data_IF_942721799332
#
_entry.id   IF_942721799332
#
_cell.length_a   1.000
_cell.length_b   1.000
_cell.length_c   1.000
_cell.angle_alpha   90.00
_cell.angle_beta   90.00
_cell.angle_gamma   90.00
#
_symmetry.space_group_name_H-M   'P 1'
#
loop_
_entity.id
_entity.type
_entity.pdbx_description
1 polymer ?
#
# COMPACT_ATOMS: atom_id res chain seq x y z
N UNK A 1 -3.41 -22.09 14.01
CA UNK A 1 -2.27 -21.94 12.89
C UNK A 1 -1.58 -20.83 13.13
N UNK A 2 -0.54 -20.67 13.54
CA UNK A 2 0.77 -19.38 13.60
C UNK A 2 0.38 -18.70 12.18
N UNK A 3 0.24 -17.26 12.44
CA UNK A 3 0.19 -17.15 10.69
C UNK A 3 1.54 -16.55 10.38
N UNK A 4 1.40 -17.15 9.33
CA UNK A 4 2.93 -16.40 8.87
C UNK A 4 3.10 -15.13 8.06
N UNK A 5 4.00 -14.83 9.00
CA UNK A 5 4.08 -13.18 8.44
C UNK A 5 5.15 -13.02 7.18
N UNK A 6 4.51 -12.22 6.61
CA UNK A 6 5.13 -11.64 5.24
C UNK A 6 6.42 -11.10 5.49
N UNK A 7 5.48 -9.86 5.79
CA UNK A 7 6.64 -8.79 6.24
C UNK A 7 6.72 -8.51 8.10
N UNK A 8 7.89 -9.08 8.39
CA UNK A 8 8.77 -8.34 10.01
C UNK A 8 9.33 -7.32 10.57
N UNK A 9 8.58 -6.70 10.91
CA UNK A 9 9.53 -4.98 11.40
C UNK A 9 9.99 -5.17 12.88
N UNK A 10 11.26 -5.30 13.13
CA UNK A 10 11.97 -5.45 13.95
C UNK A 10 13.11 -4.25 14.26
N UNK A 11 12.19 -3.40 15.19
CA UNK A 11 13.57 -2.60 16.08
C UNK A 11 13.60 -1.08 15.00
N UNK A 12 12.43 -0.92 13.85
CA UNK A 12 12.65 0.09 12.95
C UNK A 12 12.86 1.90 13.71
N UNK A 13 13.99 2.60 13.71
CA UNK A 13 13.90 3.56 13.84
C UNK A 13 14.28 4.20 12.47
N UNK A 14 13.43 5.43 12.12
CA UNK A 14 13.82 5.92 11.20
C UNK A 14 13.79 7.96 11.44
N UNK A 15 14.86 8.39 10.56
CA UNK A 15 15.59 9.69 10.68
C UNK A 15 15.46 10.80 9.55
N UNK A 16 14.81 11.70 9.45
CA UNK A 16 15.62 12.39 8.40
C UNK A 16 16.00 13.78 8.95
N UNK A 17 17.25 13.61 8.26
CA UNK A 17 18.38 14.34 9.01
C UNK A 17 18.60 13.96 10.89
N UNK A 18 18.23 15.17 11.38
CA UNK A 18 18.13 15.10 13.14
C UNK A 18 17.06 14.58 13.30
N UNK A 19 15.92 14.74 12.86
CA UNK A 19 14.62 14.39 13.00
C UNK A 19 14.12 12.81 13.13
N UNK A 20 13.78 12.06 14.37
CA UNK A 20 13.50 10.43 14.47
C UNK A 20 11.64 10.50 14.20
N UNK A 21 11.50 10.24 12.91
CA UNK A 21 9.73 10.18 12.61
C UNK A 21 9.40 8.66 13.08
N UNK A 22 10.13 7.75 13.25
CA UNK A 22 9.10 6.53 13.46
C UNK A 22 11.11 5.71 15.04
N UNK A 23 10.40 5.29 15.51
CA UNK A 23 10.79 5.05 17.38
C UNK A 23 10.51 3.30 17.40
N UNK A 24 11.63 2.86 17.38
CA UNK A 24 11.83 1.77 17.86
C UNK A 24 10.36 0.87 17.45
N UNK A 25 9.99 0.51 15.93
CA UNK A 25 8.43 0.04 15.51
C UNK A 25 9.06 -1.65 15.20
N UNK A 26 8.29 -2.50 15.93
CA UNK A 26 8.01 -3.54 16.05
C UNK A 26 6.37 -4.24 15.07
N UNK A 27 6.30 -4.37 13.92
CA UNK A 27 5.13 -4.83 13.72
C UNK A 27 5.70 -5.94 12.62
N UNK A 28 4.40 -7.23 12.78
CA UNK A 28 4.55 -7.96 12.05
C UNK A 28 3.17 -7.64 10.98
N UNK A 29 3.31 -8.08 9.51
CA UNK A 29 2.54 -7.80 8.66
C UNK A 29 2.24 -9.20 7.85
N UNK A 30 1.00 -9.74 8.48
CA UNK A 30 0.91 -11.27 7.74
C UNK A 30 0.81 -11.47 6.54
N UNK A 31 0.93 -12.48 5.89
CA UNK A 31 0.73 -12.86 4.42
C UNK A 31 -0.65 -13.03 3.90
N UNK A 32 -1.12 -12.66 2.52
CA UNK A 32 -2.39 -12.71 2.22
C UNK A 32 -4.01 -11.92 3.16
N UNK A 33 -3.23 -10.57 3.89
CA UNK A 33 -4.45 -10.07 4.96
C UNK A 33 -4.26 -8.54 4.25
N UNK A 34 -5.70 -7.85 5.00
CA UNK A 34 -5.47 -6.63 5.06
C UNK A 34 -4.74 -5.99 6.36
N UNK A 35 -3.77 -5.10 6.15
CA UNK A 35 -3.66 -4.43 7.59
C UNK A 35 -3.46 -2.82 7.45
N UNK A 36 -4.24 -2.50 7.98
CA UNK A 36 -4.22 -1.21 8.16
C UNK A 36 -3.36 -0.45 8.79
N UNK A 37 -2.79 0.84 8.55
CA UNK A 37 -1.63 1.39 9.36
C UNK A 37 -2.63 2.54 9.86
N UNK A 38 -2.81 3.30 10.64
CA UNK A 38 -3.83 4.38 10.78
C UNK A 38 -3.21 5.45 12.17
N UNK A 39 -3.40 6.65 12.07
CA UNK A 39 -3.09 7.45 13.27
C UNK A 39 -2.99 8.68 12.47
N UNK A 40 -3.12 9.67 13.68
CA UNK A 40 -2.95 11.61 13.22
C UNK A 40 -1.92 11.75 12.19
N UNK A 41 -2.03 12.86 11.65
CA UNK A 41 -0.72 13.39 10.89
C UNK A 41 0.60 13.33 11.32
N UNK A 42 1.54 13.27 10.51
CA UNK A 42 3.18 13.41 11.14
C UNK A 42 3.19 12.07 12.38
N UNK A 43 2.42 10.75 11.98
CA UNK A 43 2.71 9.70 13.19
C UNK A 43 3.63 8.68 12.24
N UNK A 44 3.96 8.84 11.06
CA UNK A 44 5.25 8.09 10.71
C UNK A 44 4.65 6.86 9.42
N UNK A 45 3.42 7.01 9.50
CA UNK A 45 2.65 5.87 8.23
C UNK A 45 3.21 6.23 6.81
N UNK A 46 3.37 7.44 6.17
CA UNK A 46 3.92 7.03 5.08
C UNK A 46 5.18 6.97 4.83
N UNK A 47 6.04 7.34 5.86
CA UNK A 47 7.75 6.72 5.81
C UNK A 47 7.32 5.69 6.12
N UNK A 48 6.82 4.99 6.67
CA UNK A 48 7.00 3.12 6.90
C UNK A 48 7.00 2.94 5.71
N UNK A 49 5.86 3.06 4.75
CA UNK A 49 5.49 2.43 3.55
C UNK A 49 6.09 2.53 2.73
N UNK A 50 7.15 3.91 2.70
CA UNK A 50 8.27 4.20 1.54
C UNK A 50 9.52 3.39 2.24
N UNK A 51 9.38 2.95 3.30
CA UNK A 51 10.85 2.39 3.54
C UNK A 51 10.69 0.74 3.38
N UNK A 52 9.42 0.38 3.53
CA UNK A 52 9.29 -0.95 3.17
C UNK A 52 9.18 -1.82 1.64
N UNK A 53 9.21 -0.51 0.75
CA UNK A 53 9.63 -0.56 -0.43
C UNK A 53 10.94 -0.10 -1.07
N UNK A 54 11.75 0.57 -0.18
CA UNK A 54 12.90 1.29 0.40
C UNK A 54 13.01 2.78 -0.61
N UNK A 55 11.85 3.12 -1.03
CA UNK A 55 11.79 4.45 -1.28
C UNK A 55 12.30 5.64 -0.80
N UNK A 56 12.60 5.41 0.29
CA UNK A 56 13.19 5.92 1.17
C UNK A 56 14.42 6.34 1.41
N UNK A 57 15.15 5.20 0.24
CA UNK A 57 16.24 5.78 -0.07
C UNK A 57 16.78 7.21 -1.17
N UNK A 58 15.75 7.19 -1.52
CA UNK A 58 15.82 8.12 -2.30
C UNK A 58 15.52 9.70 -2.02
N UNK A 59 15.76 9.70 -0.78
CA UNK A 59 15.25 11.48 -0.25
C UNK A 59 16.96 11.29 0.85
N UNK A 60 16.94 12.72 0.37
CA UNK A 60 18.41 12.95 0.85
C UNK A 60 17.81 13.30 2.42
N UNK A 61 19.17 12.58 3.17
CA UNK A 61 19.33 12.55 4.49
C UNK A 61 18.29 11.05 5.35
N UNK A 62 17.97 10.73 4.34
CA UNK A 62 17.24 9.57 5.14
C UNK A 62 17.94 8.44 5.70
N UNK A 63 18.03 8.46 7.10
CA UNK A 63 18.42 7.18 7.60
C UNK A 63 17.21 5.42 8.46
N UNK A 64 18.17 5.07 8.53
CA UNK A 64 16.87 4.36 9.33
C UNK A 64 18.42 3.29 10.08
N UNK A 65 17.44 2.52 11.38
CA UNK A 65 18.26 1.51 11.76
C UNK A 65 16.97 0.40 12.46
N UNK A 66 17.23 -0.87 12.45
CA UNK A 66 16.85 -1.74 12.50
C UNK A 66 16.22 -3.15 11.57
N UNK A 67 15.51 -3.80 11.70
CA UNK A 67 15.29 -4.83 10.30
C UNK A 67 13.88 -4.96 9.97
N UNK A 68 13.93 -5.22 8.68
CA UNK A 68 12.91 -5.26 7.70
C UNK A 68 12.86 -6.93 6.75
N UNK A 69 12.17 -7.55 7.30
CA UNK A 69 12.17 -8.77 6.44
C UNK A 69 11.03 -9.01 6.27
N UNK A 70 11.39 -9.26 4.51
CA UNK A 70 10.15 -9.71 3.48
C UNK A 70 10.42 -11.20 3.27
N UNK A 71 9.46 -12.28 4.12
CA UNK A 71 9.87 -13.74 3.97
C UNK A 71 11.28 -14.22 5.01
N UNK A 72 11.23 -13.12 5.57
CA UNK A 72 12.69 -13.95 6.33
C UNK A 72 14.01 -13.02 6.19
N UNK A 73 13.90 -12.42 4.64
CA UNK A 73 15.28 -11.90 3.99
C UNK A 73 15.25 -10.27 4.76
N UNK A 74 15.87 -9.90 5.25
CA UNK A 74 16.66 -8.35 5.66
C UNK A 74 16.33 -7.29 3.94
N UNK A 75 15.70 -6.87 3.85
CA UNK A 75 15.56 -5.57 2.59
C UNK A 75 16.53 -4.60 2.86
N UNK A 76 17.60 -4.63 3.12
CA UNK A 76 18.66 -3.50 3.64
C UNK A 76 19.82 -4.20 3.64
N UNK A 77 19.70 -5.83 3.05
CA UNK A 77 21.33 -6.75 2.95
C UNK A 77 22.12 -5.83 1.78
N UNK A 78 23.34 -6.23 1.74
CA UNK A 78 24.10 -5.51 0.83
C UNK A 78 23.61 -6.37 -1.08
N UNK A 79 22.83 -7.46 -0.26
CA UNK A 79 23.03 -8.47 -1.85
C UNK A 79 21.39 -8.36 -2.29
N UNK A 80 20.75 -7.26 -1.85
CA UNK A 80 19.34 -7.08 -2.33
C UNK A 80 19.22 -6.35 -3.37
N UNK A 81 18.71 -6.65 -4.47
CA UNK A 81 18.33 -6.12 -5.54
C UNK A 81 16.55 -5.00 -5.29
N UNK A 82 17.10 -3.74 -5.57
CA UNK A 82 16.28 -2.81 -4.95
C UNK A 82 15.22 -3.00 -6.24
N UNK A 83 15.36 -3.08 -7.21
CA UNK A 83 14.39 -2.64 -8.68
C UNK A 83 13.80 -4.17 -8.30
N UNK A 84 14.26 -5.21 -7.84
CA UNK A 84 13.47 -6.52 -7.86
C UNK A 84 12.61 -6.48 -6.57
N UNK A 85 12.91 -5.89 -5.40
CA UNK A 85 12.18 -5.44 -4.24
C UNK A 85 11.21 -4.76 -4.63
N UNK A 86 11.53 -3.43 -5.36
CA UNK A 86 9.77 -2.22 -6.19
C UNK A 86 8.94 -3.34 -6.64
N UNK A 87 9.59 -4.29 -7.51
CA UNK A 87 8.48 -5.49 -8.25
C UNK A 87 7.95 -6.27 -7.60
N UNK A 88 8.25 -6.92 -6.08
CA UNK A 88 7.93 -7.36 -5.18
C UNK A 88 6.66 -6.69 -4.24
N UNK A 89 7.18 -5.61 -3.79
CA UNK A 89 6.61 -4.58 -3.22
C UNK A 89 5.92 -2.95 -3.66
N UNK A 90 4.67 -3.41 -4.15
CA UNK A 90 4.47 -2.49 -5.34
C UNK A 90 3.57 -0.99 -4.27
N UNK A 91 3.90 0.00 -4.68
CA UNK A 91 3.17 1.31 -4.05
C UNK A 91 2.18 1.80 -4.94
N UNK A 92 1.14 2.35 -4.67
CA UNK A 92 -0.18 3.36 -4.91
C UNK A 92 0.09 4.61 -3.82
N UNK A 93 0.68 5.50 -4.56
CA UNK A 93 0.45 6.57 -3.72
C UNK A 93 -0.81 7.76 -3.62
N UNK A 94 -0.94 8.69 -2.50
CA UNK A 94 -1.97 9.17 -2.34
C UNK A 94 -2.69 10.37 -3.84
N UNK A 95 -1.84 10.97 -4.34
CA UNK A 95 -2.26 11.80 -5.30
C UNK A 95 -2.33 10.55 -6.74
N UNK A 96 -3.20 10.37 -7.18
CA UNK A 96 -2.39 9.38 -8.47
C UNK A 96 -1.91 10.14 -9.87
N UNK A 97 -0.69 9.20 -10.36
CA UNK A 97 0.07 9.62 -11.18
C UNK A 97 0.05 8.99 -12.21
N UNK A 98 -1.01 9.38 -13.24
CA UNK A 98 -0.95 8.82 -14.61
C UNK A 98 -0.15 8.97 -15.46
N UNK A 99 0.67 8.24 -16.09
CA UNK A 99 1.61 8.72 -17.09
C UNK A 99 0.89 8.94 -18.10
N UNK A 100 2.13 10.49 -19.02
CA UNK A 100 1.47 11.05 -20.30
C UNK A 100 1.14 10.17 -21.45
N UNK A 101 0.58 8.78 -21.43
CA UNK A 101 0.67 7.84 -22.30
C UNK A 101 -0.90 7.33 -22.57
N UNK A 102 -1.39 6.30 -23.03
CA UNK A 102 -2.29 5.72 -22.74
C UNK A 102 -3.22 5.05 -21.68
N UNK A 103 -3.87 4.62 -21.48
CA UNK A 103 -4.66 3.66 -20.49
C UNK A 103 -3.82 2.56 -20.88
N UNK A 104 -3.35 1.43 -21.93
CA UNK A 104 -2.97 0.10 -22.16
C UNK A 104 -1.62 0.89 -21.98
N UNK A 105 -1.24 1.60 -22.55
CA UNK A 105 0.52 1.81 -22.41
C UNK A 105 0.80 2.17 -20.82
N UNK A 106 0.06 2.83 -20.08
CA UNK A 106 0.18 2.91 -18.99
C UNK A 106 0.61 1.55 -18.03
N UNK A 107 -0.41 0.73 -18.40
CA UNK A 107 -0.69 -0.98 -17.39
C UNK A 107 0.60 -1.27 -17.66
N UNK A 108 0.80 -1.73 -19.47
CA UNK A 108 1.59 -2.20 -20.20
C UNK A 108 2.93 -2.12 -19.80
N UNK A 109 3.26 -0.78 -19.55
CA UNK A 109 4.90 -0.11 -19.72
C UNK A 109 5.60 -1.52 -18.34
N UNK A 110 5.24 -1.80 -17.30
CA UNK A 110 5.59 -2.49 -16.36
C UNK A 110 5.92 -4.33 -17.27
N UNK A 111 5.01 -4.82 -17.34
CA UNK A 111 5.17 -5.97 -18.03
C UNK A 111 6.25 -5.81 -19.23
N UNK A 112 6.05 -5.28 -20.19
CA UNK A 112 6.95 -4.61 -21.24
C UNK A 112 8.20 -4.72 -20.16
N UNK A 113 8.96 -3.56 -19.47
CA UNK A 113 9.90 -3.82 -19.20
C UNK A 113 10.62 -5.19 -18.34
N UNK A 114 9.62 -5.87 -17.53
CA UNK A 114 9.85 -6.60 -17.02
C UNK A 114 10.37 -8.01 -18.20
N UNK A 115 10.45 -7.48 -19.31
CA UNK A 115 11.02 -8.66 -20.24
C UNK A 115 10.08 -9.77 -21.36
N UNK A 116 8.61 -9.14 -21.27
CA UNK A 116 7.53 -9.34 -21.63
C UNK A 116 7.18 -8.89 -22.91
N UNK A 117 7.73 -9.96 -24.16
CA UNK A 117 7.92 -9.34 -25.50
C UNK A 117 6.51 -9.61 -26.11
N UNK A 118 6.21 -10.79 -26.40
CA UNK A 118 4.38 -10.71 -26.74
C UNK A 118 3.43 -10.21 -26.53
N UNK A 119 3.03 -9.30 -27.62
CA UNK A 119 1.93 -8.52 -27.87
C UNK A 119 0.65 -9.06 -27.03
N UNK A 120 0.26 -10.21 -27.17
CA UNK A 120 -0.70 -11.32 -27.02
C UNK A 120 -1.02 -10.91 -25.27
N UNK A 121 -0.02 -11.49 -24.82
CA UNK A 121 1.04 -11.88 -23.47
C UNK A 121 0.67 -10.62 -22.79
N UNK A 122 0.90 -9.58 -23.26
CA UNK A 122 0.64 -8.10 -22.84
C UNK A 122 -0.34 -7.39 -22.91
N UNK A 123 -1.10 -8.00 -23.81
CA UNK A 123 -2.81 -7.73 -23.54
C UNK A 123 -3.44 -8.04 -22.46
N UNK A 124 -3.31 -9.38 -22.87
CA UNK A 124 -4.01 -10.33 -21.66
C UNK A 124 -3.47 -9.83 -20.39
N UNK A 125 -2.62 -9.75 -19.79
CA UNK A 125 -1.84 -8.96 -18.56
C UNK A 125 -2.41 -7.44 -18.44
N UNK A 126 -2.60 -6.44 -19.26
CA UNK A 126 -3.40 -6.02 -19.05
C UNK A 126 -4.82 -5.62 -18.90
N UNK A 127 -5.59 -6.82 -19.26
CA UNK A 127 -7.00 -6.81 -19.31
C UNK A 127 -7.48 -7.35 -18.05
N UNK A 128 -6.33 -8.35 -17.48
CA UNK A 128 -6.21 -9.39 -15.99
C UNK A 128 -6.07 -8.04 -15.28
N UNK A 129 -5.19 -7.26 -15.09
CA UNK A 129 -4.58 -5.90 -14.16
C UNK A 129 -6.04 -5.09 -13.92
N UNK A 130 -6.55 -5.16 -15.46
CA UNK A 130 -7.50 -3.52 -15.11
C UNK A 130 -8.93 -4.14 -14.75
N UNK A 131 -9.13 -5.45 -15.04
CA UNK A 131 -10.21 -6.08 -13.81
C UNK A 131 -9.72 -6.24 -12.86
N UNK A 132 -9.09 -6.79 -12.67
CA UNK A 132 -8.91 -7.11 -10.71
C UNK A 132 -8.86 -5.61 -10.03
N UNK A 133 -8.35 -4.59 -10.70
CA UNK A 133 -8.86 -2.81 -10.23
C UNK A 133 -10.21 -2.43 -10.31
N UNK A 134 -10.77 -3.32 -11.01
CA UNK A 134 -12.04 -3.05 -10.99
C UNK A 134 -12.38 -1.41 -11.81
N UNK A 135 -11.54 -1.62 -12.97
CA UNK A 135 -11.56 -0.39 -14.17
C UNK A 135 -11.64 -1.29 -15.32
N UNK A 136 -12.06 -2.38 -16.03
CA UNK A 136 -12.19 -2.31 -17.26
C UNK A 136 -13.34 -2.29 -17.89
N UNK A 137 -14.68 -2.37 -17.14
CA UNK A 137 -15.73 -1.91 -18.05
C UNK A 137 -15.60 -0.23 -17.92
N UNK A 138 -15.17 0.17 -18.01
CA UNK A 138 -14.92 2.17 -17.48
C UNK A 138 -14.27 2.40 -18.92
N UNK A 139 -13.35 1.19 -19.11
CA UNK A 139 -12.22 1.95 -20.16
C UNK A 139 -11.87 0.94 -21.45
N UNK A 140 -12.32 -0.54 -21.59
CA UNK A 140 -12.42 -1.34 -22.56
C UNK A 140 -12.51 -0.87 -24.00
N UNK A 141 -13.29 -0.29 -24.30
CA UNK A 141 -13.66 0.83 -25.46
C UNK A 141 -13.04 1.41 -26.03
N UNK A 142 -12.15 2.38 -25.33
CA UNK A 142 -10.92 3.50 -25.07
C UNK A 142 -9.73 3.50 -24.82
N UNK A 143 -9.27 1.90 -24.78
CA UNK A 143 -7.66 1.60 -24.18
C UNK A 143 -6.66 2.74 -24.41
N UNK A 144 -6.64 3.15 -25.42
CA UNK A 144 -5.95 3.91 -26.33
C UNK A 144 -5.62 5.43 -26.17
N UNK A 145 -6.95 5.79 -25.50
CA UNK A 145 -7.27 7.33 -24.98
C UNK A 145 -6.41 7.77 -23.99
N UNK A 146 -5.59 8.97 -23.85
CA UNK A 146 -4.55 9.37 -22.70
C UNK A 146 -5.25 9.18 -21.43
N UNK A 147 -4.37 8.65 -20.84
CA UNK A 147 -5.08 8.37 -19.12
C UNK A 147 -5.47 9.70 -18.72
N UNK A 148 -4.71 10.52 -18.43
CA UNK A 148 -5.07 12.11 -17.95
C UNK A 148 -6.42 12.27 -18.14
N UNK A 149 -7.27 11.80 -19.12
CA UNK A 149 -8.56 11.69 -19.09
C UNK A 149 -9.48 11.19 -18.46
N UNK A 150 -9.07 10.22 -17.55
CA UNK A 150 -9.49 9.34 -16.78
C UNK A 150 -10.39 10.14 -15.57
N UNK A 151 -11.51 9.83 -14.72
CA UNK A 151 -11.66 10.68 -13.51
C UNK A 151 -10.98 10.16 -12.51
N UNK A 152 -10.47 11.38 -11.22
CA UNK A 152 -9.38 10.65 -10.22
C UNK A 152 -9.70 9.17 -9.78
N UNK A 153 -11.15 8.78 -9.48
CA UNK A 153 -11.38 7.68 -9.08
C UNK A 153 -11.08 6.56 -10.24
N UNK A 154 -10.97 7.04 -11.35
CA UNK A 154 -10.23 5.86 -12.51
C UNK A 154 -8.81 6.27 -12.55
N UNK A 155 -8.16 7.13 -12.22
CA UNK A 155 -7.28 7.24 -12.18
C UNK A 155 -6.21 6.55 -11.10
N UNK A 156 -6.84 6.34 -9.98
CA UNK A 156 -6.39 5.58 -8.95
C UNK A 156 -6.76 4.18 -9.42
N UNK A 157 -7.87 3.68 -9.37
CA UNK A 157 -7.46 2.11 -9.79
C UNK A 157 -6.64 1.55 -11.03
N UNK A 158 -6.07 3.03 -12.31
CA UNK A 158 -5.73 2.58 -13.01
C UNK A 158 -3.84 2.68 -12.23
N UNK A 159 -3.28 3.30 -11.41
CA UNK A 159 -2.34 2.78 -10.84
C UNK A 159 -2.34 2.07 -9.56
N UNK A 160 -3.48 1.03 -9.56
CA UNK A 160 -4.12 -0.22 -8.64
C UNK A 160 -3.45 -1.12 -10.06
N UNK A 161 -3.68 -0.95 -11.38
CA UNK A 161 -4.09 -1.83 -12.30
C UNK A 161 -2.49 -1.83 -12.56
N UNK A 162 -1.53 -0.61 -12.30
CA UNK A 162 0.03 -1.30 -13.09
C UNK A 162 0.83 -1.38 -11.92
N UNK A 163 0.35 -1.33 -10.36
CA UNK A 163 0.58 -2.38 -9.88
C UNK A 163 0.79 -3.71 -10.10
N UNK A 164 -0.51 -4.16 -10.02
CA UNK A 164 -1.13 -4.87 -10.20
C UNK A 164 -0.80 -6.20 -11.48
N UNK A 165 -0.19 -5.41 -12.55
CA UNK A 165 0.46 -6.12 -13.77
C UNK A 165 1.67 -6.35 -13.65
N UNK A 166 2.38 -6.25 -12.58
CA UNK A 166 3.54 -6.81 -12.29
C UNK A 166 3.56 -8.12 -11.24
N UNK A 167 2.24 -7.97 -11.32
CA UNK A 167 2.36 -9.70 -10.12
C UNK A 167 2.86 -9.24 -8.44
N UNK A 168 2.64 -8.44 -8.03
CA UNK A 168 3.58 -8.20 -6.69
C UNK A 168 2.88 -9.28 -5.42
N UNK A 169 4.31 -9.36 -4.89
CA UNK A 169 3.73 -10.15 -3.34
C UNK A 169 3.18 -8.90 -2.34
N UNK A 170 3.68 -7.70 -2.48
CA UNK A 170 3.15 -7.04 -1.69
C UNK A 170 2.15 -5.28 -2.07
N UNK A 171 1.18 -5.09 -1.87
CA UNK A 171 0.43 -3.77 -1.71
C UNK A 171 0.51 -3.01 -0.90
N UNK A 172 1.42 -1.63 -1.55
CA UNK A 172 1.25 -1.11 -0.65
C UNK A 172 0.31 0.44 -0.78
N UNK A 173 -0.36 0.83 0.21
CA UNK A 173 -1.65 1.89 -0.31
C UNK A 173 -1.74 3.11 0.36
N UNK A 174 -0.85 4.10 0.13
CA UNK A 174 -0.99 5.29 1.05
C UNK A 174 -2.09 6.44 0.71
N UNK A 175 -2.97 6.28 1.76
CA UNK A 175 -4.28 7.37 1.11
C UNK A 175 -5.15 7.09 -0.15
N UNK A 176 -5.44 5.86 -0.68
CA UNK A 176 -5.82 5.80 -1.65
C UNK A 176 -6.82 5.95 -2.06
N UNK A 177 -7.84 6.19 -0.96
CA UNK A 177 -9.57 7.46 -1.73
C UNK A 177 -9.54 8.01 -0.87
N UNK A 178 -8.54 9.44 -0.49
CA UNK A 178 -8.09 10.82 0.35
C UNK A 178 -9.20 11.88 -0.94
N UNK A 179 -8.72 11.60 -2.13
CA UNK A 179 -9.61 12.63 -2.88
C UNK A 179 -10.78 12.08 -3.76
N UNK A 180 -11.68 10.67 -3.26
CA UNK A 180 -12.29 10.08 -4.04
C UNK A 180 -13.83 9.88 -3.55
N UNK A 181 -14.81 10.11 -4.90
CA UNK A 181 -16.55 9.58 -4.38
C UNK A 181 -16.40 9.03 -3.46
N UNK A 182 -17.56 8.46 -2.64
CA UNK A 182 -18.08 7.65 -2.33
C UNK A 182 -18.12 6.31 -2.82
N UNK A 183 -19.02 6.37 -4.52
CA UNK A 183 -19.04 5.21 -4.86
C UNK A 183 -17.56 4.49 -5.29
N UNK A 184 -16.62 5.97 -6.25
CA UNK A 184 -15.14 5.31 -6.07
C UNK A 184 -14.68 4.93 -5.17
N UNK A 185 -14.91 5.10 -3.88
CA UNK A 185 -13.99 5.04 -2.68
C UNK A 185 -14.47 3.35 -2.48
N UNK A 186 -15.98 2.94 -2.86
CA UNK A 186 -16.93 1.55 -2.53
C UNK A 186 -16.14 0.28 -3.84
N UNK A 187 -15.77 0.51 -5.18
CA UNK A 187 -15.13 0.10 -5.73
C UNK A 187 -13.80 -0.47 -5.73
N UNK A 188 -12.90 0.38 -4.86
CA UNK A 188 -11.86 0.65 -4.42
C UNK A 188 -11.85 -0.42 -3.39
N UNK A 189 -12.44 -0.41 -2.14
CA UNK A 189 -12.59 -1.37 -0.88
C UNK A 189 -12.85 -2.84 -1.60
N UNK A 190 -14.02 -2.87 -2.01
CA UNK A 190 -14.42 -4.35 -2.75
C UNK A 190 -13.01 -4.84 -3.52
N UNK A 191 -12.59 -4.21 -4.54
CA UNK A 191 -11.50 -4.67 -5.35
C UNK A 191 -10.56 -5.16 -4.02
N UNK A 192 -10.00 -4.59 -3.05
CA UNK A 192 -9.24 -4.53 -2.31
C UNK A 192 -9.47 -5.95 -1.27
N UNK A 193 -10.58 -5.96 -0.89
CA UNK A 193 -11.05 -7.41 -0.38
C UNK A 193 -11.51 -8.74 -0.85
N UNK A 194 -11.02 -8.24 -2.36
CA UNK A 194 -11.02 -9.58 -3.23
C UNK A 194 -9.79 -9.91 -3.78
N UNK A 195 -8.90 -9.18 -3.69
CA UNK A 195 -7.27 -8.70 -3.58
C UNK A 195 -6.65 -9.63 -2.52
N UNK A 196 -6.96 -9.55 -0.98
CA UNK A 196 -5.97 -10.00 -0.05
C UNK A 196 -6.21 -11.76 -0.28
N UNK A 197 -7.10 -12.23 -1.14
CA UNK A 197 -6.99 -13.80 -1.15
C UNK A 197 -5.47 -14.10 -2.00
N UNK A 198 -5.14 -12.90 -2.59
CA UNK A 198 -3.86 -13.26 -3.81
C UNK A 198 -2.70 -12.70 -2.86
N UNK A 199 -2.66 -11.44 -2.50
CA UNK A 199 -2.16 -10.23 -2.26
C UNK A 199 -1.87 -10.03 -0.53
N UNK A 200 -0.77 -9.78 -0.15
CA UNK A 200 -0.31 -9.19 1.28
C UNK A 200 -0.83 -7.30 0.85
N UNK A 201 -1.46 -6.87 1.75
CA UNK A 201 -1.66 -5.69 1.69
C UNK A 201 -1.57 -4.63 2.69
N UNK A 202 -0.95 -4.04 2.61
CA UNK A 202 -0.69 -3.09 3.93
C UNK A 202 -1.67 -1.25 3.46
N UNK A 203 -2.01 -0.65 4.04
CA UNK A 203 -3.25 0.70 3.77
C UNK A 203 -2.75 1.60 4.87
N UNK A 204 -2.20 2.89 4.34
CA UNK A 204 -2.86 3.88 5.19
C UNK A 204 -4.09 4.34 4.49
N UNK A 205 -5.37 4.01 5.70
CA UNK A 205 -6.38 4.27 5.24
C UNK A 205 -6.53 6.66 5.17
N UNK A 206 -7.72 7.28 4.46
CA UNK A 206 -8.10 8.40 4.54
C UNK A 206 -8.87 8.19 5.56
N UNK A 207 -8.96 7.26 6.56
CA UNK A 207 -10.29 7.75 7.69
C UNK A 207 -10.20 6.21 8.36
N UNK A 208 -10.52 6.44 9.49
CA UNK A 208 -10.67 5.24 10.41
C UNK A 208 -11.58 4.66 10.38
N UNK A 209 -12.84 4.97 10.15
CA UNK A 209 -13.80 3.99 9.33
C UNK A 209 -13.76 3.17 8.17
N UNK A 210 -13.08 3.55 7.14
CA UNK A 210 -12.22 2.74 6.39
C UNK A 210 -11.54 1.71 6.63
N UNK A 211 -10.21 1.94 7.53
CA UNK A 211 -9.74 1.03 8.36
C UNK A 211 -10.67 -0.38 8.69
N UNK A 212 -11.75 0.58 9.61
CA UNK A 212 -12.53 -0.41 10.29
C UNK A 212 -13.21 -1.74 9.38
N UNK A 213 -13.79 -1.13 7.87
CA UNK A 213 -14.78 -2.22 7.04
C UNK A 213 -13.87 -2.84 6.17
N UNK A 214 -12.61 -2.22 6.09
CA UNK A 214 -11.67 -3.83 4.63
C UNK A 214 -10.76 -4.09 5.58
N UNK A 215 -9.87 -3.70 6.84
CA UNK A 215 -9.01 -4.10 7.45
C UNK A 215 -8.96 -5.95 8.38
N UNK A 216 -7.94 -6.85 8.11
CA UNK A 216 -8.17 -7.73 8.88
C UNK A 216 -7.33 -7.30 10.22
N UNK A 217 -5.90 -6.68 10.17
CA UNK A 217 -5.43 -6.30 11.18
C UNK A 217 -5.40 -4.77 11.43
N UNK A 218 -5.05 -4.18 11.89
CA UNK A 218 -4.94 -2.93 12.17
C UNK A 218 -3.72 -2.15 13.35
N UNK A 219 -2.95 -1.48 12.95
CA UNK A 219 -1.59 -0.90 13.44
C UNK A 219 -1.88 0.35 13.88
N UNK A 220 -2.42 1.02 14.88
CA UNK A 220 -2.47 2.60 15.31
C UNK A 220 -0.84 3.11 15.74
N UNK A 221 -0.42 4.07 15.02
CA UNK A 221 0.63 4.80 15.45
C UNK A 221 0.25 6.23 15.41
N UNK A 222 0.94 6.70 16.77
CA UNK A 222 1.21 8.02 16.89
C UNK A 222 2.42 8.51 17.62
N UNK A 223 2.99 9.53 16.41
CA UNK A 223 3.68 10.26 17.07
C UNK A 223 5.43 10.00 16.85
N UNK A 224 4.69 8.64 15.67
CA UNK A 224 6.72 7.70 15.46
C UNK A 224 6.23 6.31 16.08
N UNK A 225 5.42 5.84 17.12
CA UNK A 225 5.59 4.92 17.93
C UNK A 225 4.02 4.27 17.66
N UNK A 226 4.41 3.02 17.77
CA UNK A 226 2.95 1.82 17.73
C UNK A 226 2.74 1.79 18.82
N UNK A 227 1.69 2.16 19.34
CA UNK A 227 0.70 2.13 20.11
C UNK A 227 -0.01 1.16 20.62
N UNK A 228 -1.16 0.60 19.25
CA UNK A 228 -1.86 -0.73 19.51
C UNK A 228 -1.46 -0.89 18.15
N UNK A 229 -1.71 -2.81 18.26
CA UNK A 229 -2.23 -3.79 17.04
C UNK A 229 -2.89 -4.83 17.60
N UNK A 230 -3.24 -5.43 16.16
CA UNK A 230 -4.48 -6.63 16.75
C UNK A 230 -5.49 -7.31 15.59
N UNK A 231 -6.49 -7.91 15.81
CA UNK A 231 -6.95 -7.73 15.09
C UNK A 231 -8.41 -6.48 14.88
N UNK A 232 -8.70 -6.14 14.20
CA UNK A 232 -9.75 -4.69 13.86
C UNK A 232 -10.50 -4.70 14.50
N UNK A 233 -11.28 -5.89 14.74
CA UNK A 233 -12.46 -6.11 15.68
C UNK A 233 -12.41 -6.03 17.16
N UNK A 234 -10.91 -6.57 17.95
CA UNK A 234 -10.70 -6.38 18.79
C UNK A 234 -10.14 -4.83 19.45
N UNK A 235 -9.31 -4.10 18.39
CA UNK A 235 -8.87 -3.41 18.14
C UNK A 235 -10.06 -1.86 18.14
N UNK A 236 -10.77 -1.98 17.60
CA UNK A 236 -11.61 -1.37 17.36
C UNK A 236 -12.92 -1.26 18.07
N UNK A 237 -13.23 -2.30 18.81
CA UNK A 237 -14.16 -2.66 19.83
C UNK A 237 -13.73 -2.38 21.37
N UNK A 238 -12.86 -2.87 21.40
CA UNK A 238 -11.94 -2.89 23.04
C UNK A 238 -10.67 -2.79 23.08
N UNK A 239 -10.32 -1.77 22.59
CA UNK A 239 -8.92 -0.73 22.83
C UNK A 239 -8.10 -0.68 23.99
N UNK A 240 -7.44 -1.76 24.21
CA UNK A 240 -6.55 -1.69 25.10
C UNK A 240 -5.56 -0.25 25.68
N UNK A 241 -5.17 0.11 24.72
CA UNK A 241 -4.67 1.71 25.20
C UNK A 241 -5.17 2.90 24.69
N UNK A 242 -5.50 3.87 26.24
CA UNK A 242 -6.55 4.98 26.16
C UNK A 242 -6.55 6.08 25.03
N UNK A 243 -5.35 5.48 24.41
CA UNK A 243 -4.51 6.94 23.08
C UNK A 243 -5.57 6.28 21.86
N UNK A 244 -5.32 5.13 21.91
CA UNK A 244 -6.22 4.47 20.45
C UNK A 244 -7.95 4.40 21.19
N UNK A 245 -8.19 4.41 21.96
CA UNK A 245 -9.69 4.71 22.59
C UNK A 245 -9.94 5.89 21.79
N UNK A 246 -9.18 6.94 22.35
CA UNK A 246 -9.72 8.60 22.11
C UNK A 246 -9.33 9.11 20.98
N UNK A 247 -8.29 8.14 20.19
CA UNK A 247 -8.06 8.39 18.85
C UNK A 247 -9.78 8.23 17.89
N UNK A 248 -10.23 6.71 18.00
CA UNK A 248 -11.16 5.97 17.79
C UNK A 248 -12.67 6.63 17.89
N UNK A 249 -13.08 7.43 19.16
CA UNK A 249 -13.46 8.05 19.27
C UNK A 249 -13.86 9.46 19.07
N UNK A 250 -12.57 10.26 18.78
CA UNK A 250 -12.86 11.38 18.44
C UNK A 250 -13.00 12.42 19.20
N UNK A 251 -12.11 12.05 20.68
CA UNK A 251 -11.59 12.71 22.02
C UNK A 251 -10.34 12.92 21.61
N UNK A 252 -9.50 13.13 20.55
CA UNK A 252 -8.18 12.91 19.88
C UNK A 252 -8.20 14.75 20.27
N UNK A 253 -7.34 15.71 20.99
CA UNK A 253 -7.22 17.06 20.98
C UNK A 253 -6.68 17.49 22.44
#
# INVERSE_FOLDING_TARGET
MTQTSKIDIKGLNFYYQQKQVIKELNLELPKNRITAVFGPANSGITTLLRTLNRLSDLTVGARHEGEILLDGKNIFDPDVNVTELRRRVGMVFDVPTSLPMSIFDNVALGPRMGGMKSKSAVAEEVEKALRMSALWDDVKDRLDTPAARLSGGQQQRLCIARVLALEPEVILLDRPCSALDPISTAKIEESLMQLKEQYTIIIAPHTVQQAGRIADRVAFMLMGDLIEQGYTQEVFSFPKDNRTNDYLTGRFG
#
